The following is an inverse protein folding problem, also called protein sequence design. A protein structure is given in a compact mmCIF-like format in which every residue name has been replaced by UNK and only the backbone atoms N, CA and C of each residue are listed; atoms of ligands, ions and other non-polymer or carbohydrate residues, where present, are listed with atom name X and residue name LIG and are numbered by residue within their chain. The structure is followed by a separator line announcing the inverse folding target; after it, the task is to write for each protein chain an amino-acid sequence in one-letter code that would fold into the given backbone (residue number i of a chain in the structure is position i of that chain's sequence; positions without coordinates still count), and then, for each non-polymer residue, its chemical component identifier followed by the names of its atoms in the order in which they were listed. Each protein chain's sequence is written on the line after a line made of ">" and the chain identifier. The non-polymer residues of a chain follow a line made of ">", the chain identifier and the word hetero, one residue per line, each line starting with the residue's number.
data_IF_637675911673
#
_entry.id   IF_637675911673
#
_cell.length_a   1.000
_cell.length_b   1.000
_cell.length_c   1.000
_cell.angle_alpha   90.00
_cell.angle_beta   90.00
_cell.angle_gamma   90.00
#
_symmetry.space_group_name_H-M   'P 1'
#
loop_
_entity.id
_entity.type
_entity.pdbx_description
1 polymer ?
#
# COMPACT_ATOMS: atom_id res chain seq x y z
N UNK A 1 -3.91 -11.18 -7.63
CA UNK A 1 -4.06 -9.52 -7.46
C UNK A 1 -5.43 -9.11 -6.48
N UNK A 2 -5.22 -8.38 -5.88
CA UNK A 2 -6.63 -7.91 -4.81
C UNK A 2 -7.40 -7.51 -5.47
N UNK A 3 -9.01 -7.60 -5.62
CA UNK A 3 -9.81 -6.46 -5.68
C UNK A 3 -9.59 -5.43 -4.58
N UNK A 4 -10.24 -4.92 -4.27
CA UNK A 4 -10.25 -3.47 -3.17
C UNK A 4 -11.07 -4.35 -1.79
N UNK A 5 -11.54 -5.25 -1.98
CA UNK A 5 -12.10 -5.98 -0.91
C UNK A 5 -10.75 -6.64 -0.37
N UNK A 6 -9.76 -6.82 -0.58
CA UNK A 6 -8.75 -7.12 0.53
C UNK A 6 -8.29 -6.26 1.74
N UNK A 7 -8.33 -4.82 1.13
CA UNK A 7 -7.94 -3.72 2.17
C UNK A 7 -9.40 -3.71 3.01
N UNK A 8 -10.25 -3.65 2.50
CA UNK A 8 -11.93 -3.72 3.58
C UNK A 8 -11.73 -4.11 4.28
N UNK A 9 -11.30 -5.57 3.95
CA UNK A 9 -11.62 -7.25 5.05
C UNK A 9 -10.13 -6.80 5.76
N UNK A 10 -8.89 -6.28 5.67
CA UNK A 10 -8.40 -5.38 6.59
C UNK A 10 -8.71 -4.86 7.52
N UNK A 11 -9.24 -3.90 6.85
CA UNK A 11 -9.86 -2.43 7.67
C UNK A 11 -10.74 -3.04 8.77
N UNK A 12 -11.72 -3.89 8.36
CA UNK A 12 -12.44 -4.22 9.17
C UNK A 12 -12.12 -4.88 10.25
N UNK A 13 -11.01 -5.97 10.38
CA UNK A 13 -10.56 -6.74 11.24
C UNK A 13 -9.63 -6.13 12.19
N UNK A 14 -8.87 -5.47 11.43
CA UNK A 14 -8.00 -4.41 12.76
C UNK A 14 -7.78 -2.87 12.38
N UNK A 15 -7.67 -2.49 13.55
CA UNK A 15 -8.09 -0.89 13.71
C UNK A 15 -6.85 -0.02 12.97
N UNK A 16 -6.74 -0.29 11.63
CA UNK A 16 -5.74 0.46 11.10
C UNK A 16 -5.94 1.74 10.62
N UNK A 17 -5.70 2.89 10.63
CA UNK A 17 -5.49 4.39 10.40
C UNK A 17 -5.35 4.43 8.76
N UNK A 18 -5.98 4.24 7.90
CA UNK A 18 -5.60 4.92 6.18
C UNK A 18 -4.59 5.37 5.87
N UNK A 19 -4.70 6.76 6.80
CA UNK A 19 -3.84 8.32 6.33
C UNK A 19 -2.70 7.94 6.76
N UNK A 20 -2.08 6.91 7.72
CA UNK A 20 -1.12 6.39 8.00
C UNK A 20 -0.88 5.11 7.82
N UNK A 21 -1.58 5.20 6.59
CA UNK A 21 -0.78 3.41 5.88
C UNK A 21 -0.20 3.91 4.48
N UNK A 22 0.28 3.04 4.32
CA UNK A 22 1.16 3.20 3.02
C UNK A 22 1.03 1.50 2.61
N UNK A 23 0.37 1.90 0.72
CA UNK A 23 0.82 0.38 0.27
C UNK A 23 2.38 0.28 -0.61
N UNK A 24 2.48 -0.55 -0.92
CA UNK A 24 4.28 -0.30 -1.72
C UNK A 24 3.59 -1.79 -2.89
N UNK A 25 3.59 -1.64 -4.06
CA UNK A 25 3.14 -2.46 -5.16
C UNK A 25 4.06 -2.73 -6.19
N UNK A 26 4.02 -3.61 -7.16
CA UNK A 26 4.85 -3.28 -8.28
C UNK A 26 4.06 -2.81 -9.62
N UNK A 27 2.66 -2.81 -9.30
CA UNK A 27 1.78 -2.67 -10.40
C UNK A 27 1.08 -1.34 -10.25
N UNK A 28 0.28 -0.93 -10.97
CA UNK A 28 -0.57 0.21 -10.85
C UNK A 28 -2.16 0.03 -10.08
N UNK A 29 -2.47 -1.28 -10.81
CA UNK A 29 -3.53 -1.97 -9.86
C UNK A 29 -3.49 -2.56 -8.61
N UNK A 30 -2.28 -2.59 -8.18
CA UNK A 30 -1.84 -2.61 -6.18
C UNK A 30 -1.87 -1.38 -5.69
N UNK A 31 -1.55 -0.07 -6.28
CA UNK A 31 -2.38 1.50 -6.13
C UNK A 31 -3.59 1.45 -6.21
N UNK A 32 -3.96 1.53 -7.23
CA UNK A 32 -5.12 1.52 -7.16
C UNK A 32 -6.57 0.93 -6.16
N UNK A 33 -5.77 -0.58 -6.00
CA UNK A 33 -6.70 -1.11 -4.89
C UNK A 33 -6.49 -0.37 -3.19
N UNK A 34 -5.31 0.32 -2.86
CA UNK A 34 -5.01 0.94 -1.56
C UNK A 34 -5.87 2.89 -1.52
N UNK A 35 -5.80 3.10 -3.08
CA UNK A 35 -6.01 3.95 -3.43
C UNK A 35 -7.64 4.36 -2.84
N UNK A 36 -8.22 3.04 -3.86
CA UNK A 36 -10.12 2.73 -3.41
C UNK A 36 -10.62 3.09 -1.79
N UNK A 37 -9.29 2.67 -1.20
CA UNK A 37 -9.91 2.59 0.85
C UNK A 37 -9.00 4.00 1.19
N UNK A 38 -8.14 4.88 0.45
CA UNK A 38 -7.74 5.96 1.23
C UNK A 38 -6.55 5.93 1.95
N UNK A 39 -5.80 4.78 0.75
CA UNK A 39 -4.43 4.46 1.86
C UNK A 39 -3.30 4.86 0.21
N UNK A 40 -2.54 5.14 0.96
CA UNK A 40 -1.26 5.91 -0.18
C UNK A 40 -0.53 4.94 -0.72
N UNK A 41 -0.45 5.07 -2.60
CA UNK A 41 0.73 4.04 -3.02
C UNK A 41 1.95 4.30 -3.45
N UNK A 42 2.60 3.63 -2.90
CA UNK A 42 3.85 3.44 -4.16
C UNK A 42 4.40 2.61 -4.85
N UNK A 43 4.82 2.94 -5.70
CA UNK A 43 5.38 1.69 -6.87
C UNK A 43 7.11 1.67 -6.89
N UNK A 44 7.32 0.11 -6.28
CA UNK A 44 7.94 -0.42 -6.72
C UNK A 44 8.30 -1.03 -7.44
N UNK A 45 9.20 -0.95 -8.87
CA UNK A 45 9.55 -1.28 -9.79
C UNK A 45 11.16 -2.38 -9.32
N UNK A 46 11.28 -3.14 -8.35
CA UNK A 46 12.11 -3.72 -8.05
C UNK A 46 13.21 -3.64 -7.99
N UNK A 47 13.90 -4.27 -7.21
CA UNK A 47 16.13 -4.00 -5.97
C UNK A 47 15.70 -4.48 -5.03
N UNK A 48 16.31 -3.71 -4.33
CA UNK A 48 15.90 -3.92 -2.66
C UNK A 48 15.19 -2.70 -2.06
N UNK A 49 13.63 -3.73 -1.85
CA UNK A 49 12.76 -3.19 -0.79
C UNK A 49 13.21 -2.05 0.09
N UNK A 50 14.24 -2.48 1.09
CA UNK A 50 14.71 -1.80 2.15
C UNK A 50 15.05 -0.32 1.85
N UNK A 51 15.70 -0.33 0.89
CA UNK A 51 16.40 0.91 0.33
C UNK A 51 15.17 2.14 -0.58
N UNK A 52 14.31 1.32 -1.18
CA UNK A 52 12.89 2.22 -1.99
C UNK A 52 12.12 2.74 -0.13
N UNK A 53 12.25 1.52 0.51
CA UNK A 53 11.28 2.38 1.77
C UNK A 53 12.15 3.68 2.68
N UNK A 54 13.27 3.59 2.81
CA UNK A 54 14.37 4.53 3.44
C UNK A 54 14.15 5.96 2.51
N UNK A 55 14.53 5.56 0.98
CA UNK A 55 14.15 6.98 -0.32
C UNK A 55 12.66 7.33 -0.09
N UNK A 56 12.09 6.65 0.36
CA UNK A 56 10.61 7.07 0.73
C UNK A 56 10.37 7.97 2.13
N UNK A 57 11.22 7.87 2.99
CA UNK A 57 10.94 7.94 4.20
C UNK A 57 9.96 7.40 5.35
N UNK A 58 9.84 6.08 5.00
CA UNK A 58 9.11 5.30 5.86
C UNK A 58 10.22 5.05 7.01
N UNK A 59 11.42 4.36 6.96
CA UNK A 59 11.98 4.23 7.93
C UNK A 59 13.31 5.08 7.99
#
# INVERSE_FOLDING_TARGET
>A
KPAPGMFETLMARWPVDAARSITIGDRDRDLAAGAAVGVKGLLFSGGNLFEFAQANGLI
#
